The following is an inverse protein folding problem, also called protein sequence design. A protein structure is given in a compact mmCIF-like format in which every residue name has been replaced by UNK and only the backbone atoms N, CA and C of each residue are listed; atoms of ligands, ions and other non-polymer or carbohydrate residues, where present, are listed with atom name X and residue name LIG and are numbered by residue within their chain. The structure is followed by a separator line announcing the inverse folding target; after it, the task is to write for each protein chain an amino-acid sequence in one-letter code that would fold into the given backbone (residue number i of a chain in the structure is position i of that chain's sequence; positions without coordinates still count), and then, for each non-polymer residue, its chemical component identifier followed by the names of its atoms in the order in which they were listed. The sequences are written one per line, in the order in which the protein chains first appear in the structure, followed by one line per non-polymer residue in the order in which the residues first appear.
data_IF_408919574975
#
_entry.id   IF_408919574975
#
_cell.length_a   1.000
_cell.length_b   1.000
_cell.length_c   1.000
_cell.angle_alpha   90.00
_cell.angle_beta   90.00
_cell.angle_gamma   90.00
#
_symmetry.space_group_name_H-M   'P 1'
#
loop_
_entity.id
_entity.type
_entity.pdbx_description
1 polymer ?
#
# COMPACT_ATOMS: atom_id res chain seq x y z
N UNK A 1 -22.23 38.48 11.48
CA UNK A 1 -22.58 37.39 10.60
C UNK A 1 -20.47 37.00 10.14
N UNK A 2 -20.21 36.11 11.17
CA UNK A 2 -19.07 35.81 11.11
C UNK A 2 -18.76 35.39 9.63
N UNK A 3 -17.37 36.07 8.63
CA UNK A 3 -16.95 35.41 7.66
C UNK A 3 -16.46 34.40 7.78
N UNK A 4 -17.18 33.33 7.39
CA UNK A 4 -16.54 31.38 7.20
C UNK A 4 -15.07 32.17 6.25
N UNK A 5 -13.87 31.85 7.26
CA UNK A 5 -12.62 31.88 6.47
C UNK A 5 -12.47 30.25 5.79
N UNK A 6 -12.84 29.74 4.86
CA UNK A 6 -13.07 28.96 3.46
C UNK A 6 -11.53 28.68 3.60
N UNK A 7 -10.92 27.17 3.75
CA UNK A 7 -9.42 27.02 4.21
C UNK A 7 -9.21 26.92 2.57
N UNK A 8 -8.39 27.48 1.72
CA UNK A 8 -8.08 27.31 0.46
C UNK A 8 -8.03 25.51 0.01
N UNK A 9 -8.92 25.31 -1.06
CA UNK A 9 -8.58 23.92 -1.49
C UNK A 9 -7.07 24.47 -2.18
N UNK A 10 -6.38 23.24 -1.98
CA UNK A 10 -5.07 23.08 -2.41
C UNK A 10 -5.57 22.07 -3.49
N UNK A 11 -5.91 22.13 -4.92
CA UNK A 11 -5.64 21.49 -6.06
C UNK A 11 -4.01 20.86 -6.23
N UNK A 12 -4.20 19.57 -6.79
CA UNK A 12 -2.70 19.52 -7.28
C UNK A 12 -3.49 18.86 -9.35
N UNK A 13 -2.23 19.91 -9.64
CA UNK A 13 -2.50 19.87 -11.33
C UNK A 13 -1.62 19.07 -11.80
N UNK A 14 -2.19 17.85 -12.08
CA UNK A 14 -1.47 16.21 -12.81
C UNK A 14 -1.12 16.48 -14.56
N UNK A 15 0.02 17.46 -14.32
CA UNK A 15 0.69 17.66 -15.38
C UNK A 15 1.93 16.86 -15.78
N UNK A 16 2.58 16.75 -17.05
CA UNK A 16 3.98 16.20 -17.38
C UNK A 16 5.14 16.81 -16.79
N UNK A 17 5.82 16.72 -15.73
CA UNK A 17 6.87 16.85 -14.52
C UNK A 17 8.27 17.61 -15.25
N UNK A 18 8.29 16.83 -16.82
CA UNK A 18 9.36 17.03 -17.31
C UNK A 18 10.34 18.37 -17.07
N UNK A 19 9.56 19.45 -17.87
CA UNK A 19 9.54 20.99 -17.77
C UNK A 19 9.80 21.79 -16.46
N UNK A 20 9.24 20.88 -15.33
CA UNK A 20 8.99 21.55 -14.06
C UNK A 20 10.02 22.01 -13.44
N UNK A 21 10.10 23.16 -12.72
CA UNK A 21 11.29 23.41 -12.29
C UNK A 21 11.69 22.25 -11.18
N UNK A 22 13.29 22.39 -10.25
CA UNK A 22 13.50 20.80 -9.60
C UNK A 22 13.94 21.19 -8.58
N UNK A 23 13.75 20.59 -7.25
CA UNK A 23 14.15 20.54 -6.22
C UNK A 23 15.48 19.36 -6.17
N UNK A 24 15.77 19.23 -4.47
CA UNK A 24 16.57 18.29 -4.50
C UNK A 24 15.89 16.56 -4.55
N UNK A 25 14.27 16.86 -4.56
CA UNK A 25 13.48 15.70 -4.37
C UNK A 25 13.58 15.36 -6.27
N UNK A 26 13.73 15.84 -7.19
CA UNK A 26 13.64 15.89 -8.83
C UNK A 26 12.40 17.37 -8.75
N UNK A 27 11.68 16.56 -9.85
CA UNK A 27 11.00 17.75 -10.23
C UNK A 27 9.69 18.14 -9.45
N UNK A 28 9.09 19.25 -9.51
CA UNK A 28 7.92 19.73 -8.59
C UNK A 28 6.93 19.49 -9.46
N UNK A 29 5.93 19.23 -8.48
CA UNK A 29 4.52 19.19 -8.66
C UNK A 29 4.05 20.79 -8.60
N UNK A 30 2.76 20.94 -9.58
CA UNK A 30 2.28 22.51 -9.92
C UNK A 30 1.33 22.25 -8.61
N UNK A 31 0.46 22.83 -8.28
CA UNK A 31 -0.10 23.02 -7.02
C UNK A 31 -1.27 24.28 -7.75
N UNK A 32 -3.02 24.40 -7.27
CA UNK A 32 -3.48 25.86 -7.26
C UNK A 32 -3.97 26.21 -6.10
N UNK A 33 -3.99 27.36 -5.62
CA UNK A 33 -5.26 27.61 -4.43
C UNK A 33 -5.85 28.91 -4.72
N UNK A 34 -6.51 29.68 -3.81
CA UNK A 34 -6.77 30.72 -3.88
C UNK A 34 -6.15 31.53 -3.16
N UNK A 35 -5.88 32.40 -3.77
CA UNK A 35 -4.83 33.69 -3.10
C UNK A 35 -6.08 35.21 -3.37
N UNK A 36 -6.55 35.61 -1.98
CA UNK A 36 -7.00 36.68 -2.60
C UNK A 36 -8.43 36.90 -3.16
N UNK A 37 -9.35 35.66 -3.39
CA UNK A 37 -10.10 35.22 -4.01
C UNK A 37 -9.95 35.06 -5.62
N UNK A 38 -8.58 35.04 -5.79
CA UNK A 38 -8.41 34.42 -7.37
C UNK A 38 -7.43 33.78 -7.36
N UNK A 39 -7.65 32.54 -8.21
CA UNK A 39 -7.31 31.40 -8.58
C UNK A 39 -5.55 31.57 -9.00
N UNK A 40 -4.28 31.02 -8.12
CA UNK A 40 -3.33 31.16 -8.12
C UNK A 40 -2.59 29.58 -8.08
N UNK A 41 -1.79 29.76 -9.44
CA UNK A 41 -0.95 28.27 -9.24
C UNK A 41 0.86 28.33 -9.03
N UNK A 42 1.38 27.47 -8.09
CA UNK A 42 2.66 27.36 -7.41
C UNK A 42 3.16 25.68 -7.57
N UNK A 43 4.50 25.71 -7.82
CA UNK A 43 5.57 24.93 -7.77
C UNK A 43 5.81 24.42 -6.21
N UNK A 44 5.74 23.04 -5.79
CA UNK A 44 6.03 23.24 -4.03
C UNK A 44 6.72 21.40 -4.61
N UNK A 45 7.41 20.78 -3.52
CA UNK A 45 7.91 20.05 -3.53
C UNK A 45 7.33 18.79 -3.42
N UNK A 46 7.28 17.74 -4.58
CA UNK A 46 6.77 16.67 -4.60
C UNK A 46 6.65 15.78 -3.01
N UNK A 47 7.93 15.17 -2.68
CA UNK A 47 8.08 14.49 -1.37
C UNK A 47 7.92 14.51 -0.47
N UNK A 48 8.32 15.94 -0.39
CA UNK A 48 8.59 16.58 1.35
C UNK A 48 7.09 17.63 1.50
N UNK A 49 6.58 17.35 2.63
CA UNK A 49 5.05 18.04 2.61
C UNK A 49 5.42 19.78 3.91
N UNK A 50 6.30 19.38 4.57
CA UNK A 50 7.20 19.97 5.46
C UNK A 50 7.66 21.37 4.89
N UNK A 51 8.18 22.41 4.37
CA UNK A 51 8.89 23.19 4.11
C UNK A 51 10.28 23.47 4.67
N UNK A 52 9.98 23.03 6.05
CA UNK A 52 11.42 22.32 6.96
C UNK A 52 12.23 21.28 6.00
N UNK A 53 11.31 20.45 6.05
CA UNK A 53 12.21 19.84 5.08
C UNK A 53 13.29 19.72 3.65
N UNK A 54 11.80 20.61 2.75
CA UNK A 54 12.17 20.80 1.59
C UNK A 54 11.39 22.65 1.55
N UNK A 55 12.25 23.67 1.11
CA UNK A 55 11.55 25.07 1.47
C UNK A 55 10.88 25.79 -0.18
N UNK A 56 11.57 24.88 -1.14
CA UNK A 56 11.08 24.73 -2.44
C UNK A 56 10.25 25.23 -2.62
N UNK A 57 9.56 26.59 -3.16
CA UNK A 57 8.49 27.37 -3.58
C UNK A 57 8.74 27.94 -4.79
N UNK A 58 7.53 28.22 -5.53
CA UNK A 58 7.98 29.30 -6.92
C UNK A 58 6.67 29.60 -7.49
N UNK A 59 6.19 30.58 -7.23
CA UNK A 59 4.47 30.62 -8.04
C UNK A 59 4.77 30.39 -9.74
N UNK A 60 3.72 30.05 -10.21
CA UNK A 60 4.27 29.63 -11.99
C UNK A 60 4.06 30.90 -12.81
N UNK A 61 3.24 32.25 -12.40
CA UNK A 61 3.65 33.63 -12.54
C UNK A 61 5.03 34.19 -12.52
N UNK A 62 5.73 33.37 -11.81
CA UNK A 62 6.93 34.30 -11.10
C UNK A 62 8.11 34.08 -12.07
N UNK A 63 8.59 34.92 -12.93
CA UNK A 63 10.00 34.86 -13.90
C UNK A 63 10.88 34.14 -12.86
N UNK A 64 11.91 33.21 -13.40
CA UNK A 64 13.04 32.18 -13.03
C UNK A 64 14.42 32.87 -13.40
N UNK A 65 14.74 33.65 -12.65
CA UNK A 65 15.94 34.36 -12.75
C UNK A 65 17.33 33.36 -12.85
N UNK A 66 18.37 33.79 -13.84
CA UNK A 66 19.70 32.72 -13.46
C UNK A 66 19.95 32.69 -12.27
N UNK A 67 20.25 33.69 -11.06
CA UNK A 67 20.71 33.34 -10.00
C UNK A 67 19.78 32.25 -9.36
N UNK A 68 18.50 32.11 -9.26
CA UNK A 68 18.01 31.60 -8.76
C UNK A 68 18.38 29.62 -9.24
N UNK A 69 18.14 29.91 -10.53
CA UNK A 69 18.73 28.48 -11.41
C UNK A 69 19.85 27.59 -10.36
N UNK A 70 21.14 28.99 -10.28
CA UNK A 70 22.38 28.40 -10.01
C UNK A 70 21.90 28.21 -8.52
N UNK A 71 21.50 28.91 -7.55
CA UNK A 71 20.98 28.48 -5.93
C UNK A 71 20.50 27.48 -5.90
N UNK A 72 19.28 26.57 -6.53
CA UNK A 72 18.98 25.49 -6.74
C UNK A 72 19.82 24.55 -7.18
N UNK A 73 19.99 25.03 -7.94
CA UNK A 73 21.62 23.45 -8.38
C UNK A 73 22.77 23.25 -7.58
N UNK A 74 23.04 24.52 -6.83
CA UNK A 74 24.01 24.49 -5.89
C UNK A 74 23.21 23.70 -4.14
N UNK A 75 22.31 24.03 -4.46
CA UNK A 75 21.05 23.29 -2.74
C UNK A 75 20.98 21.72 -3.72
N UNK A 76 20.56 21.14 -4.96
CA UNK A 76 20.85 19.77 -5.27
C UNK A 76 22.01 19.76 -4.84
N UNK A 77 23.07 19.70 -5.28
CA UNK A 77 23.99 19.30 -5.16
C UNK A 77 24.86 19.24 -3.63
N UNK A 78 24.17 19.90 -3.04
CA UNK A 78 24.77 19.69 -1.60
C UNK A 78 23.70 18.91 -1.04
N UNK A 79 22.60 18.54 -1.37
CA UNK A 79 21.56 17.82 -0.16
C UNK A 79 21.27 16.55 -1.09
N UNK A 80 21.54 16.14 -2.17
CA UNK A 80 21.52 15.11 -3.43
C UNK A 80 22.98 14.33 -2.85
N UNK A 81 22.56 13.07 -2.24
CA UNK A 81 23.88 12.09 -2.25
C UNK A 81 24.50 11.59 -3.68
N UNK A 82 25.82 11.80 -3.54
CA UNK A 82 26.24 11.33 -4.91
C UNK A 82 26.80 9.76 -4.99
N UNK A 83 25.62 9.13 -4.26
CA UNK A 83 25.43 7.15 -4.43
C UNK A 83 26.06 6.77 -5.47
N UNK A 84 27.52 5.99 -5.16
CA UNK A 84 27.05 5.13 -6.72
C UNK A 84 26.61 3.91 -6.06
N UNK A 85 25.31 3.21 -6.61
CA UNK A 85 25.08 2.01 -6.10
C UNK A 85 25.95 1.10 -6.79
N UNK A 86 27.09 0.35 -7.74
CA UNK A 86 27.41 -0.22 -8.46
C UNK A 86 28.68 -0.27 -7.23
N UNK A 87 28.89 0.70 -6.88
CA UNK A 87 30.30 0.22 -5.95
C UNK A 87 30.10 -0.03 -4.88
N UNK A 88 28.43 0.11 -3.75
CA UNK A 88 28.20 -0.19 -2.62
C UNK A 88 27.63 -1.76 -2.79
N UNK A 89 26.98 -2.26 -4.03
CA UNK A 89 27.19 -3.15 -4.20
C UNK A 89 27.95 -4.16 -4.40
N UNK A 90 29.37 -3.49 -4.96
CA UNK A 90 30.54 -4.44 -5.21
C UNK A 90 31.15 -4.37 -3.70
N UNK A 91 30.66 -3.27 -2.87
CA UNK A 91 31.64 -3.62 -1.37
C UNK A 91 30.53 -4.36 -0.50
N UNK A 92 29.91 -4.06 -0.62
CA UNK A 92 28.65 -5.35 0.19
C UNK A 92 29.26 -6.72 -0.28
N UNK A 93 29.03 -7.34 -1.29
CA UNK A 93 29.37 -8.28 -2.21
C UNK A 93 30.85 -8.87 -1.34
N UNK A 94 31.70 -7.78 -1.16
CA UNK A 94 33.26 -7.91 -0.92
C UNK A 94 33.08 -8.63 0.38
N UNK A 95 32.51 -7.64 1.54
CA UNK A 95 31.97 -7.86 2.82
C UNK A 95 31.29 -9.13 2.99
N UNK A 96 30.48 -9.72 2.19
CA UNK A 96 30.01 -10.90 2.59
C UNK A 96 31.06 -12.32 2.85
N UNK A 97 32.10 -12.05 1.60
CA UNK A 97 33.23 -12.80 1.76
C UNK A 97 33.96 -12.97 3.29
N UNK A 98 33.75 -11.62 3.90
CA UNK A 98 35.49 -11.54 5.05
C UNK A 98 34.34 -12.09 6.58
N UNK A 99 35.01 -12.76 7.24
CA UNK A 99 34.29 -12.66 8.50
C UNK A 99 33.49 -11.61 9.65
N UNK A 100 32.77 -11.86 10.09
CA UNK A 100 31.96 -10.87 10.88
C UNK A 100 32.58 -9.90 11.27
N UNK A 101 34.09 -10.25 12.30
CA UNK A 101 34.87 -9.11 12.98
C UNK A 101 35.14 -8.24 12.00
N UNK A 102 35.49 -8.45 10.63
CA UNK A 102 36.39 -7.47 10.15
C UNK A 102 35.04 -6.82 8.93
N UNK A 103 33.62 -6.62 9.77
CA UNK A 103 32.52 -6.15 8.95
C UNK A 103 32.36 -4.92 9.89
N UNK A 104 31.88 -3.86 9.24
CA UNK A 104 31.39 -2.58 10.24
C UNK A 104 30.44 -1.78 9.63
N UNK A 105 29.60 -1.62 10.49
CA UNK A 105 28.47 -0.11 9.86
C UNK A 105 28.51 1.50 10.43
N UNK A 106 28.85 2.15 9.58
CA UNK A 106 29.05 3.36 10.22
C UNK A 106 27.16 3.87 9.83
N UNK A 107 26.70 4.05 10.98
CA UNK A 107 25.50 4.73 11.19
C UNK A 107 25.45 6.18 10.37
N UNK A 108 26.35 7.18 11.15
CA UNK A 108 26.93 8.17 10.73
C UNK A 108 26.97 8.81 9.36
N UNK A 109 27.61 7.65 8.41
CA UNK A 109 27.48 7.61 7.00
C UNK A 109 26.55 6.76 6.21
N UNK A 110 25.61 5.96 6.91
CA UNK A 110 24.92 5.09 6.73
C UNK A 110 25.37 4.19 5.44
N UNK A 111 27.29 3.70 5.92
CA UNK A 111 27.53 2.86 4.95
C UNK A 111 28.24 1.53 5.77
N UNK A 112 28.37 0.57 4.52
CA UNK A 112 29.20 -0.90 5.23
C UNK A 112 30.62 -0.70 4.90
N UNK A 113 31.46 -0.97 5.77
CA UNK A 113 32.77 -0.75 6.10
C UNK A 113 33.80 -2.14 6.00
N UNK A 114 34.86 -1.88 5.88
CA UNK A 114 35.83 -2.93 6.46
C UNK A 114 36.16 -2.41 7.78
N UNK A 115 36.60 -3.10 8.95
CA UNK A 115 37.06 -2.98 10.07
C UNK A 115 38.21 -1.90 9.99
N UNK A 116 39.34 -2.24 9.09
CA UNK A 116 40.24 -1.57 8.96
C UNK A 116 40.13 -0.50 8.78
N UNK A 117 38.92 0.23 8.09
CA UNK A 117 38.69 1.42 7.30
C UNK A 117 37.76 2.71 8.67
N UNK A 118 37.93 1.71 9.75
CA UNK A 118 37.11 2.53 10.70
C UNK A 118 37.56 3.72 11.59
N UNK A 119 38.98 3.81 11.52
CA UNK A 119 40.02 4.61 12.26
C UNK A 119 40.50 5.48 11.15
N UNK A 120 40.30 5.69 9.95
CA UNK A 120 41.08 6.32 8.61
C UNK A 120 40.06 7.79 8.72
N UNK A 121 39.05 7.63 8.54
CA UNK A 121 37.89 8.31 7.89
C UNK A 121 36.58 8.36 8.68
N UNK A 122 36.47 7.71 9.56
CA UNK A 122 35.31 7.38 10.32
C UNK A 122 35.59 7.46 12.21
N UNK A 123 36.71 8.08 12.43
CA UNK A 123 36.88 8.64 13.78
C UNK A 123 36.26 9.57 14.23
N UNK A 124 35.35 8.92 15.55
CA UNK A 124 34.10 9.88 16.24
C UNK A 124 32.51 9.52 15.52
N UNK A 125 32.92 8.60 14.44
CA UNK A 125 31.30 7.89 13.83
C UNK A 125 30.74 7.15 14.59
N UNK A 126 29.28 7.00 14.78
CA UNK A 126 28.81 5.93 15.33
C UNK A 126 28.26 4.54 14.23
N UNK A 127 29.31 3.31 15.17
CA UNK A 127 29.68 1.97 14.45
C UNK A 127 29.26 1.10 15.40
N UNK A 128 28.95 -0.02 14.10
CA UNK A 128 28.52 -1.10 14.88
C UNK A 128 29.62 -1.98 13.88
N UNK A 129 30.35 -2.34 15.03
CA UNK A 129 31.20 -4.12 14.28
C UNK A 129 30.46 -5.33 14.50
N UNK A 130 31.04 -6.16 13.65
CA UNK A 130 30.98 -7.47 13.54
C UNK A 130 29.37 -8.03 13.18
N UNK A 131 29.33 -7.25 12.20
CA UNK A 131 27.82 -7.32 11.30
C UNK A 131 27.49 -9.23 11.23
N UNK A 132 27.12 -9.61 11.71
CA UNK A 132 26.04 -11.04 10.95
C UNK A 132 26.10 -11.16 10.08
N UNK A 133 25.91 -12.51 9.89
CA UNK A 133 25.50 -12.94 7.95
C UNK A 133 23.93 -12.41 8.11
N UNK A 134 23.22 -12.99 9.21
CA UNK A 134 21.72 -12.24 9.38
C UNK A 134 21.61 -11.15 9.30
N UNK A 135 22.29 -9.97 9.97
CA UNK A 135 21.95 -8.86 9.53
C UNK A 135 22.32 -8.30 7.94
N UNK A 136 23.44 -8.62 7.87
CA UNK A 136 23.41 -8.39 6.45
C UNK A 136 22.85 -8.57 5.21
N UNK A 137 21.86 -9.71 5.80
CA UNK A 137 20.91 -10.85 4.48
C UNK A 137 19.36 -9.97 4.77
N UNK A 138 19.15 -9.46 5.77
CA UNK A 138 17.91 -8.79 6.49
C UNK A 138 17.83 -7.04 6.65
N UNK A 139 18.23 -6.68 6.27
CA UNK A 139 18.72 -5.33 6.12
C UNK A 139 17.27 -4.03 5.36
N UNK A 140 16.69 -3.10 6.01
CA UNK A 140 16.07 -2.37 5.44
C UNK A 140 16.85 -1.43 3.98
N UNK A 141 17.82 -1.04 4.04
CA UNK A 141 18.67 -0.29 3.65
C UNK A 141 19.19 -0.45 2.08
N UNK A 142 19.51 0.62 1.32
CA UNK A 142 20.08 0.09 -0.36
C UNK A 142 20.70 -0.25 -0.55
N UNK A 143 21.99 -0.49 0.14
CA UNK A 143 23.22 -0.74 -0.09
C UNK A 143 23.65 -2.60 -0.03
N UNK A 144 21.95 -3.30 -0.07
CA UNK A 144 21.87 -5.09 -0.02
C UNK A 144 21.36 -4.96 -0.75
N UNK A 145 20.83 -4.33 -1.80
CA UNK A 145 19.96 -4.51 -3.35
C UNK A 145 20.97 -4.46 -4.15
N UNK A 146 21.53 -5.74 -5.61
CA UNK A 146 21.98 -5.51 -6.42
C UNK A 146 21.19 -3.79 -7.55
N UNK A 147 22.37 -3.73 -8.32
CA UNK A 147 21.88 -2.07 -9.07
C UNK A 147 20.15 -2.84 -9.42
N UNK A 148 20.05 -4.00 -9.96
CA UNK A 148 18.56 -5.20 -10.88
C UNK A 148 17.86 -4.72 -10.07
N UNK A 149 18.39 -4.60 -8.74
CA UNK A 149 16.52 -4.87 -7.37
C UNK A 149 16.33 -3.95 -6.77
N UNK A 150 17.06 -2.28 -7.16
CA UNK A 150 16.67 -1.34 -6.37
C UNK A 150 16.76 -0.16 -7.32
N UNK A 151 16.19 0.77 -7.42
CA UNK A 151 15.54 1.92 -8.23
C UNK A 151 16.06 2.85 -7.12
N UNK A 152 16.86 4.39 -7.14
CA UNK A 152 16.35 5.76 -6.48
C UNK A 152 15.35 6.34 -6.92
N UNK A 153 14.14 6.20 -6.24
CA UNK A 153 12.91 6.17 -7.21
C UNK A 153 12.10 7.74 -6.38
N UNK A 154 11.39 8.60 -6.75
CA UNK A 154 10.20 9.26 -6.11
C UNK A 154 8.69 8.84 -6.81
N UNK A 155 8.31 8.14 -6.08
CA UNK A 155 6.68 7.70 -6.09
C UNK A 155 5.83 9.31 -6.49
N UNK A 156 5.98 10.39 -6.05
CA UNK A 156 4.85 11.24 -6.18
C UNK A 156 5.44 11.86 -7.48
N UNK A 157 6.49 12.19 -8.29
CA UNK A 157 6.77 12.46 -9.65
C UNK A 157 7.13 11.84 -10.34
N UNK A 158 6.96 10.35 -9.91
CA UNK A 158 7.58 9.08 -11.37
C UNK A 158 9.22 9.55 -11.69
N UNK A 159 9.68 9.49 -10.66
CA UNK A 159 10.87 10.26 -11.03
C UNK A 159 12.54 9.10 -10.62
N UNK A 160 13.21 9.10 -11.67
CA UNK A 160 14.50 8.15 -11.09
C UNK A 160 15.96 9.11 -10.71
N UNK A 161 16.08 9.30 -9.73
CA UNK A 161 17.51 9.55 -9.69
C UNK A 161 19.04 9.67 -10.22
N UNK A 162 19.18 8.47 -10.90
CA UNK A 162 19.93 7.77 -11.90
C UNK A 162 18.71 7.58 -13.45
N UNK A 163 18.38 8.16 -14.53
CA UNK A 163 17.02 8.48 -14.78
C UNK A 163 17.26 7.46 -15.68
N UNK A 164 19.22 7.31 -16.54
CA UNK A 164 18.46 6.08 -17.70
C UNK A 164 18.91 4.73 -17.27
N UNK A 165 19.48 4.76 -16.09
CA UNK A 165 19.72 3.30 -15.47
C UNK A 165 18.48 2.74 -14.46
N UNK A 166 17.40 3.43 -14.07
CA UNK A 166 16.60 3.36 -13.80
C UNK A 166 15.68 2.93 -14.17
N UNK A 167 14.97 3.98 -15.12
CA UNK A 167 14.20 3.36 -16.21
C UNK A 167 14.42 2.34 -17.20
N UNK A 168 15.46 1.57 -17.31
CA UNK A 168 15.98 0.54 -18.30
C UNK A 168 15.95 -0.75 -17.01
N UNK A 169 16.16 -0.12 -15.63
CA UNK A 169 15.56 -1.30 -14.75
C UNK A 169 14.30 -1.73 -14.55
N UNK A 170 13.78 -0.44 -14.63
CA UNK A 170 12.09 -0.95 -14.73
C UNK A 170 11.32 -1.68 -15.74
N UNK A 171 11.94 -1.34 -16.96
CA UNK A 171 12.11 -1.81 -18.16
C UNK A 171 11.73 -3.23 -18.21
N UNK A 172 12.85 -3.63 -18.56
CA UNK A 172 13.85 -5.23 -18.05
C UNK A 172 12.64 -5.65 -17.54
N UNK A 173 12.66 -5.19 -15.93
CA UNK A 173 11.89 -6.03 -15.43
C UNK A 173 10.21 -5.95 -15.52
N UNK A 174 9.92 -4.80 -16.14
CA UNK A 174 8.39 -5.60 -16.62
C UNK A 174 8.26 -6.44 -17.89
N UNK A 175 9.13 -6.62 -18.22
CA UNK A 175 9.43 -7.88 -19.58
C UNK A 175 9.73 -9.05 -19.19
N UNK A 176 10.18 -9.48 -18.18
CA UNK A 176 10.45 -10.90 -17.82
C UNK A 176 9.46 -11.39 -17.50
N UNK A 177 9.40 -12.94 -18.02
CA UNK A 177 8.50 -13.61 -18.39
C UNK A 177 7.42 -13.16 -18.77
N UNK A 178 7.86 -12.68 -20.17
CA UNK A 178 6.71 -12.05 -21.03
C UNK A 178 5.88 -10.76 -20.51
N UNK A 179 6.08 -10.10 -19.73
CA UNK A 179 5.37 -9.45 -18.60
C UNK A 179 4.23 -9.78 -17.63
N UNK A 180 4.20 -11.21 -17.47
CA UNK A 180 3.40 -12.20 -16.81
C UNK A 180 3.80 -12.27 -15.33
N UNK A 181 2.95 -11.97 -14.34
CA UNK A 181 2.92 -12.54 -12.67
C UNK A 181 3.61 -10.94 -12.34
N UNK A 182 3.19 -9.88 -12.76
CA UNK A 182 3.81 -8.57 -12.04
C UNK A 182 2.92 -7.89 -11.05
N UNK A 183 3.23 -8.53 -10.16
CA UNK A 183 2.40 -8.00 -8.69
C UNK A 183 3.20 -6.22 -7.70
N UNK A 184 2.43 -5.40 -8.44
CA UNK A 184 2.95 -3.88 -7.62
C UNK A 184 2.61 -3.63 -6.38
N UNK A 185 3.60 -3.88 -5.15
CA UNK A 185 2.69 -3.56 -3.77
C UNK A 185 3.73 -2.09 -3.35
N UNK A 186 2.89 -1.16 -2.94
CA UNK A 186 3.30 -0.02 -2.03
C UNK A 186 2.67 0.96 -1.22
N UNK A 187 3.61 0.84 -0.24
CA UNK A 187 2.75 1.20 1.05
C UNK A 187 3.48 2.47 1.21
N UNK A 188 2.74 3.56 0.80
CA UNK A 188 3.75 5.19 0.73
C UNK A 188 3.25 6.18 2.16
N UNK A 189 3.89 7.23 2.18
CA UNK A 189 3.51 7.90 3.65
C UNK A 189 2.24 8.37 3.49
N UNK A 190 1.64 7.96 4.29
CA UNK A 190 0.62 8.53 4.67
C UNK A 190 -0.38 10.01 4.60
N UNK A 191 1.22 10.85 4.99
CA UNK A 191 0.51 12.08 5.02
C UNK A 191 0.97 12.61 3.26
N UNK A 192 1.02 11.96 2.54
CA UNK A 192 1.10 12.40 0.66
C UNK A 192 0.11 12.14 0.18
N UNK A 193 0.18 12.97 -0.95
CA UNK A 193 -1.08 13.22 -1.67
C UNK A 193 -1.44 11.82 -2.32
N UNK A 194 -2.62 11.79 -2.56
CA UNK A 194 -3.21 10.39 -3.07
C UNK A 194 -2.99 10.49 -5.22
N UNK A 195 -3.61 11.93 -4.85
CA UNK A 195 -3.52 11.74 -6.73
C UNK A 195 -2.33 11.69 -7.47
N UNK A 196 -1.20 12.20 -6.75
CA UNK A 196 0.41 12.17 -7.66
C UNK A 196 0.90 10.62 -8.02
N UNK A 197 0.51 9.63 -6.59
CA UNK A 197 0.40 8.14 -6.45
C UNK A 197 0.11 7.81 -7.20
N UNK A 198 -1.22 7.54 -7.66
CA UNK A 198 -2.68 7.20 -8.55
C UNK A 198 -1.93 7.66 -10.31
N UNK A 199 -1.06 8.44 -10.08
CA UNK A 199 -1.00 9.17 -12.10
C UNK A 199 0.33 8.47 -11.61
N UNK A 200 1.49 7.63 -11.15
CA UNK A 200 2.33 7.39 -10.99
C UNK A 200 2.15 5.97 -11.19
N UNK A 201 1.16 4.97 -10.99
CA UNK A 201 0.82 3.87 -11.00
C UNK A 201 0.19 3.78 -12.21
N UNK A 202 -0.73 4.46 -12.40
CA UNK A 202 -0.93 4.44 -14.09
C UNK A 202 -0.14 4.94 -15.38
N UNK A 203 0.89 5.15 -14.83
CA UNK A 203 2.15 5.45 -15.85
C UNK A 203 2.96 3.96 -15.72
N UNK A 204 3.21 3.34 -14.92
CA UNK A 204 3.91 2.32 -14.62
C UNK A 204 3.03 1.15 -15.68
N UNK A 205 1.74 1.35 -15.45
CA UNK A 205 0.56 0.20 -15.94
C UNK A 205 0.86 0.27 -17.77
N UNK A 206 0.73 1.65 -17.69
CA UNK A 206 0.74 2.07 -19.37
C UNK A 206 2.10 1.54 -20.01
N UNK A 207 3.04 2.00 -18.92
CA UNK A 207 4.67 1.13 -19.63
C UNK A 207 4.30 -0.05 -19.46
N UNK A 208 4.02 -1.00 -18.65
CA UNK A 208 3.79 -2.54 -19.07
C UNK A 208 2.94 -2.61 -20.19
N UNK A 209 2.06 -1.90 -20.56
CA UNK A 209 1.37 -2.27 -21.67
C UNK A 209 1.92 -2.41 -23.27
N UNK A 210 2.65 -1.06 -22.83
CA UNK A 210 3.69 -0.82 -24.00
C UNK A 210 4.45 -1.45 -24.08
N UNK A 211 5.51 -1.92 -23.41
CA UNK A 211 6.44 -3.15 -23.36
C UNK A 211 6.26 -4.66 -23.99
N UNK A 212 4.98 -4.84 -23.51
CA UNK A 212 3.95 -6.19 -23.19
C UNK A 212 3.05 -6.18 -24.12
N UNK A 213 3.05 -5.38 -25.74
CA UNK A 213 1.99 -5.90 -26.28
C UNK A 213 0.90 -6.64 -26.48
N UNK A 214 1.81 -8.25 -26.42
CA UNK A 214 1.28 -9.20 -26.82
C UNK A 214 0.99 -10.27 -25.65
N UNK A 215 0.61 -9.05 -24.54
CA UNK A 215 0.69 -10.35 -23.34
C UNK A 215 -0.98 -10.99 -23.46
N UNK A 216 -0.84 -12.10 -23.35
CA UNK A 216 -1.99 -12.59 -23.68
C UNK A 216 -2.89 -12.25 -22.64
N UNK A 217 -4.26 -12.19 -22.39
CA UNK A 217 -5.36 -11.20 -21.52
C UNK A 217 -5.95 -12.80 -21.20
N UNK A 218 -5.40 -13.32 -20.02
CA UNK A 218 -6.05 -13.87 -19.21
C UNK A 218 -7.40 -13.51 -19.09
N UNK A 219 -8.38 -14.42 -18.52
CA UNK A 219 -9.84 -14.30 -18.17
C UNK A 219 -10.48 -12.92 -17.91
N UNK A 220 -9.53 -12.09 -16.96
CA UNK A 220 -9.46 -11.01 -16.15
C UNK A 220 -9.14 -9.69 -17.01
N UNK A 221 -8.25 -9.79 -17.93
CA UNK A 221 -8.02 -8.54 -18.72
C UNK A 221 -6.87 -7.38 -17.99
N UNK A 222 -6.30 -7.92 -16.78
CA UNK A 222 -5.70 -7.21 -15.38
C UNK A 222 -3.98 -7.27 -16.07
N UNK A 223 -3.24 -6.46 -16.13
CA UNK A 223 -1.56 -6.37 -16.82
C UNK A 223 -0.97 -6.27 -15.54
N UNK A 224 -1.53 -5.42 -14.34
CA UNK A 224 -0.38 -5.59 -13.45
C UNK A 224 -1.70 -5.69 -12.26
N UNK A 225 -1.24 -6.36 -11.11
CA UNK A 225 -1.69 -6.65 -9.65
C UNK A 225 -1.53 -5.51 -8.71
N UNK A 226 -2.34 -5.00 -8.41
CA UNK A 226 -1.93 -3.72 -7.24
C UNK A 226 -2.03 -4.26 -6.28
N UNK A 227 -1.14 -4.05 -4.96
CA UNK A 227 -1.78 -3.75 -3.36
C UNK A 227 -0.96 -3.04 -3.18
N UNK A 228 -2.07 -1.85 -2.68
CA UNK A 228 -1.99 -0.41 -2.00
C UNK A 228 -2.04 -0.35 -0.89
N UNK A 229 -1.50 -0.69 0.15
CA UNK A 229 -1.30 -0.52 1.81
C UNK A 229 -1.07 0.66 1.73
N UNK A 230 -2.74 1.12 2.42
CA UNK A 230 -3.18 2.63 2.73
C UNK A 230 -3.97 2.50 4.19
N UNK A 231 -4.02 4.06 4.74
CA UNK A 231 -5.30 3.74 5.96
C UNK A 231 -6.57 4.10 4.94
N UNK A 232 -7.63 3.11 5.83
CA UNK A 232 -9.05 2.72 5.23
C UNK A 232 -9.76 4.78 5.17
N UNK A 233 -9.39 5.65 6.18
CA UNK A 233 -10.47 6.77 5.41
C UNK A 233 -9.54 6.99 4.69
N UNK A 234 -8.74 6.88 3.73
CA UNK A 234 -8.19 7.78 2.37
C UNK A 234 -9.34 7.10 1.33
N UNK A 235 -10.01 5.69 1.34
CA UNK A 235 -10.58 5.30 0.25
C UNK A 235 -11.60 6.01 -0.39
N UNK A 236 -12.50 7.25 0.29
CA UNK A 236 -12.84 7.99 -0.56
C UNK A 236 -11.98 8.63 -2.00
N UNK A 237 -10.52 9.18 -1.58
CA UNK A 237 -9.62 9.66 -2.33
C UNK A 237 -8.26 9.03 -3.68
N UNK A 238 -8.44 7.58 -2.40
CA UNK A 238 -8.41 6.26 -3.82
C UNK A 238 -9.22 6.36 -4.64
N UNK A 239 -10.34 5.67 -4.52
CA UNK A 239 -11.24 5.73 -5.54
C UNK A 239 -11.77 6.85 -6.45
N UNK A 240 -11.38 7.80 -6.23
CA UNK A 240 -11.74 9.49 -7.37
C UNK A 240 -10.48 9.06 -8.06
N UNK A 241 -9.46 8.43 -7.56
CA UNK A 241 -8.60 7.97 -8.05
C UNK A 241 -7.95 7.02 -9.10
N UNK A 242 -8.67 5.85 -8.44
CA UNK A 242 -8.58 4.68 -8.81
C UNK A 242 -9.95 3.89 -9.26
N UNK A 243 -10.80 4.34 -9.44
CA UNK A 243 -12.18 3.77 -9.91
C UNK A 243 -12.51 2.76 -9.48
N UNK A 244 -11.90 1.37 -10.09
CA UNK A 244 -11.57 -0.07 -10.56
C UNK A 244 -10.91 -0.49 -8.86
N UNK A 245 -10.56 -0.04 -8.10
CA UNK A 245 -9.88 -0.31 -6.94
C UNK A 245 -11.38 -0.79 -5.75
N UNK A 246 -10.83 -1.82 -5.10
CA UNK A 246 -11.64 -2.04 -3.99
C UNK A 246 -10.67 -2.36 -2.46
N UNK A 247 -11.22 -2.05 -1.55
CA UNK A 247 -10.55 -2.33 -0.34
C UNK A 247 -10.88 -3.39 0.30
N UNK A 248 -9.95 -3.97 0.43
CA UNK A 248 -9.92 -5.70 1.42
C UNK A 248 -10.07 -5.35 3.00
N UNK A 249 -10.61 -6.04 3.40
CA UNK A 249 -10.83 -6.17 5.15
C UNK A 249 -9.51 -6.18 6.24
N UNK A 250 -8.85 -6.80 5.47
CA UNK A 250 -7.16 -6.63 5.58
C UNK A 250 -6.91 -5.73 6.69
N UNK A 251 -6.51 -6.14 7.83
CA UNK A 251 -5.75 -5.14 8.97
C UNK A 251 -4.25 -5.35 8.60
N UNK A 252 -3.48 -4.26 8.36
CA UNK A 252 -1.91 -4.61 8.02
C UNK A 252 -1.47 -3.58 9.31
N UNK A 253 -0.82 -4.31 10.20
CA UNK A 253 0.11 -3.98 11.44
C UNK A 253 1.19 -4.13 10.95
N UNK A 254 1.98 -3.04 11.77
CA UNK A 254 3.14 -2.57 12.01
C UNK A 254 4.15 -2.90 13.31
N UNK A 255 4.97 -3.17 12.80
CA UNK A 255 5.66 -3.75 14.47
C UNK A 255 6.29 -2.16 15.30
N UNK A 256 6.48 -1.05 14.43
CA UNK A 256 7.12 -0.09 14.78
C UNK A 256 6.12 1.47 15.02
N UNK A 257 4.71 1.17 14.63
CA UNK A 257 4.12 2.37 14.73
C UNK A 257 3.15 2.23 15.89
N UNK A 258 2.91 2.89 16.76
CA UNK A 258 2.08 2.66 18.16
C UNK A 258 0.92 3.10 17.79
N UNK A 259 0.37 3.74 16.89
CA UNK A 259 -1.47 3.64 16.43
C UNK A 259 -1.62 2.88 15.38
N UNK A 260 -0.58 1.96 15.14
CA UNK A 260 -0.72 0.78 13.65
C UNK A 260 -0.39 -0.05 14.23
N UNK A 261 0.01 -0.46 15.06
CA UNK A 261 0.24 -1.97 16.08
C UNK A 261 -1.06 -2.39 16.63
N UNK A 262 -0.80 -4.24 16.89
CA UNK A 262 -1.92 -4.81 17.38
C UNK A 262 -1.37 -5.21 18.65
N UNK A 263 -2.10 -4.93 19.81
CA UNK A 263 -1.34 -5.73 21.14
C UNK A 263 -2.07 -4.87 22.12
N UNK A 264 -1.24 -4.64 23.63
CA UNK A 264 -1.96 -3.77 24.14
C UNK A 264 -1.54 -2.23 24.39
N UNK A 265 -0.45 -2.25 23.49
CA UNK A 265 -0.26 -0.60 23.22
C UNK A 265 -0.66 -0.11 22.08
N UNK A 266 -1.48 -1.07 21.58
CA UNK A 266 -2.10 -0.73 19.98
C UNK A 266 -3.61 -0.56 20.49
N UNK A 267 -4.05 -0.29 18.93
CA UNK A 267 -5.39 0.30 18.93
C UNK A 267 -6.45 -0.83 19.43
N UNK A 268 -7.39 -0.16 20.34
CA UNK A 268 -8.40 -1.54 20.45
C UNK A 268 -9.19 -1.89 19.41
N UNK A 269 -9.13 -1.68 18.09
CA UNK A 269 -9.99 -2.08 17.08
C UNK A 269 -8.98 -2.41 15.84
N UNK A 270 -7.97 -2.77 16.41
CA UNK A 270 -6.93 -2.85 15.18
C UNK A 270 -6.38 -1.89 14.45
N UNK A 271 -5.21 -2.21 13.78
CA UNK A 271 -4.99 -1.00 12.76
C UNK A 271 -5.67 -0.25 11.78
N UNK A 272 -5.66 1.15 11.40
CA UNK A 272 -6.56 1.40 10.38
C UNK A 272 -6.09 0.99 8.62
N UNK A 273 -4.87 0.11 8.78
CA UNK A 273 -4.05 0.25 7.26
C UNK A 273 -4.84 -0.92 6.71
N UNK A 274 -5.34 -0.76 5.38
CA UNK A 274 -5.86 -1.96 4.33
C UNK A 274 -4.92 -1.81 3.03
N UNK A 275 -5.46 -2.60 2.37
CA UNK A 275 -4.95 -3.31 0.73
C UNK A 275 -6.22 -2.61 -0.26
N UNK A 276 -5.85 -1.38 -0.67
CA UNK A 276 -6.32 -1.34 -1.91
C UNK A 276 -5.91 -2.12 -2.99
N UNK A 277 -7.39 -2.43 -3.78
CA UNK A 277 -6.36 -3.41 -5.25
C UNK A 277 -7.39 -3.35 -6.12
N UNK A 278 -6.82 -3.86 -7.35
CA UNK A 278 -7.41 -3.93 -8.34
C UNK A 278 -7.70 -5.20 -8.96
N UNK A 279 -7.50 -6.40 -8.03
CA UNK A 279 -7.89 -7.35 -7.47
C UNK A 279 -9.20 -7.86 -7.75
N UNK A 280 -9.87 -8.60 -8.33
CA UNK A 280 -11.54 -8.94 -7.40
C UNK A 280 -11.57 -9.63 -5.79
N UNK A 281 -12.26 -8.65 -5.09
CA UNK A 281 -11.86 -9.34 -3.47
C UNK A 281 -12.08 -10.58 -2.71
N UNK A 282 -13.11 -11.29 -4.19
CA UNK A 282 -13.42 -12.54 -4.04
C UNK A 282 -12.54 -13.99 -4.17
N UNK A 283 -11.10 -13.48 -5.18
CA UNK A 283 -9.89 -13.82 -5.29
C UNK A 283 -9.21 -13.97 -4.57
N UNK A 284 -8.49 -12.81 -2.88
CA UNK A 284 -7.90 -12.73 -2.28
C UNK A 284 -8.58 -13.90 -1.00
N UNK A 285 -8.11 -15.11 -0.48
CA UNK A 285 -8.31 -15.49 0.77
C UNK A 285 -7.31 -14.29 1.95
N UNK A 286 -8.29 -14.70 2.89
CA UNK A 286 -8.05 -13.82 4.00
C UNK A 286 -8.08 -15.35 5.33
N UNK A 287 -6.49 -15.03 6.08
CA UNK A 287 -6.26 -16.07 7.47
C UNK A 287 -7.40 -16.14 8.15
N UNK A 288 -8.29 -17.58 8.18
CA UNK A 288 -9.25 -17.63 9.04
C UNK A 288 -8.89 -17.89 10.30
N UNK A 289 -7.62 -18.78 10.70
CA UNK A 289 -6.93 -18.47 12.18
C UNK A 289 -6.38 -16.79 12.63
N UNK A 290 -6.55 -16.27 11.81
CA UNK A 290 -6.66 -14.21 12.02
C UNK A 290 -7.98 -13.92 12.61
N UNK A 291 -9.20 -15.16 12.50
CA UNK A 291 -10.65 -13.86 12.12
C UNK A 291 -11.27 -13.24 11.18
N UNK A 292 -10.88 -13.90 10.20
CA UNK A 292 -11.31 -13.63 8.86
C UNK A 292 -12.59 -14.67 8.34
N UNK A 293 -13.71 -14.10 7.79
CA UNK A 293 -14.43 -14.94 7.23
C UNK A 293 -15.01 -14.80 5.83
N UNK A 294 -15.31 -15.69 4.78
CA UNK A 294 -16.15 -15.27 3.41
C UNK A 294 -17.41 -15.01 4.00
N UNK A 295 -17.49 -13.89 2.76
CA UNK A 295 -18.96 -13.32 2.89
C UNK A 295 -19.52 -13.60 1.71
N UNK A 296 -20.40 -14.74 1.30
CA UNK A 296 -20.94 -15.65 0.16
C UNK A 296 -22.07 -14.64 -0.30
N UNK A 297 -22.75 -13.20 0.12
CA UNK A 297 -23.11 -12.79 -0.35
C UNK A 297 -22.54 -11.65 -0.97
N UNK A 298 -21.77 -10.55 -0.51
CA UNK A 298 -20.56 -9.87 -0.92
C UNK A 298 -19.28 -10.30 -1.95
N UNK A 299 -19.48 -11.79 -2.09
CA UNK A 299 -17.79 -12.33 -2.53
C UNK A 299 -17.19 -12.06 -2.14
N UNK A 300 -16.47 -11.70 -0.26
CA UNK A 300 -15.49 -11.18 0.04
C UNK A 300 -15.30 -11.49 1.05
N UNK A 301 -13.80 -11.32 1.27
CA UNK A 301 -13.55 -12.21 2.89
C UNK A 301 -13.60 -10.55 3.43
N UNK A 302 -13.99 -10.57 4.81
CA UNK A 302 -14.07 -10.29 5.55
C UNK A 302 -14.16 -10.24 7.01
N UNK A 303 -13.25 -9.33 7.98
CA UNK A 303 -13.26 -9.40 9.19
C UNK A 303 -14.79 -10.15 10.27
N UNK A 304 -14.24 -10.94 11.38
CA UNK A 304 -15.61 -11.60 11.78
C UNK A 304 -16.42 -10.47 12.28
N UNK A 305 -16.20 -9.57 12.75
CA UNK A 305 -16.90 -8.13 13.08
C UNK A 305 -17.62 -7.61 12.35
N UNK A 306 -17.20 -7.46 10.68
CA UNK A 306 -17.99 -6.57 9.75
C UNK A 306 -19.24 -7.62 9.55
N UNK A 307 -19.76 -7.60 10.49
CA UNK A 307 -21.66 -8.37 9.86
C UNK A 307 -21.61 -7.74 8.50
N UNK A 308 -22.24 -8.81 7.80
CA UNK A 308 -23.58 -8.30 6.50
C UNK A 308 -24.73 -7.75 6.76
N UNK A 309 -24.98 -6.62 6.48
CA UNK A 309 -26.13 -5.36 6.64
C UNK A 309 -26.76 -5.90 5.75
N UNK A 310 -27.91 -6.86 5.53
CA UNK A 310 -29.11 -7.12 4.84
C UNK A 310 -29.32 -6.13 3.76
N UNK A 311 -30.44 -4.69 4.98
CA UNK A 311 -30.59 -3.26 4.45
C UNK A 311 -29.42 -3.01 3.22
N UNK A 312 -28.60 -2.32 3.93
CA UNK A 312 -27.58 -1.92 2.48
C UNK A 312 -26.86 -3.19 1.78
N UNK A 313 -27.52 -4.54 1.93
CA UNK A 313 -26.84 -5.45 0.96
C UNK A 313 -25.20 -5.52 0.96
N UNK A 314 -24.65 -4.80 2.23
CA UNK A 314 -23.31 -5.39 2.32
C UNK A 314 -22.54 -5.08 3.57
N UNK A 315 -20.89 -5.53 3.50
CA UNK A 315 -20.40 -5.36 4.67
C UNK A 315 -19.67 -4.02 4.99
N UNK A 316 -20.11 -3.04 5.69
CA UNK A 316 -19.93 -1.86 5.72
C UNK A 316 -18.80 -1.49 6.66
N UNK A 317 -18.54 -2.61 7.76
CA UNK A 317 -17.73 -2.21 8.71
C UNK A 317 -16.27 -1.91 7.90
N UNK A 318 -15.40 -0.73 8.61
CA UNK A 318 -13.97 -0.50 8.30
C UNK A 318 -12.92 -0.12 9.32
N UNK A 319 -13.53 0.48 10.89
CA UNK A 319 -12.68 0.27 11.91
C UNK A 319 -12.67 -0.77 12.11
N UNK A 320 -12.72 -1.89 12.87
CA UNK A 320 -12.77 -2.98 13.56
C UNK A 320 -14.48 -2.88 14.62
N UNK A 321 -15.03 -1.91 14.06
CA UNK A 321 -17.03 -2.63 15.06
C UNK A 321 -17.57 -3.14 14.50
N UNK A 322 -18.58 -3.53 14.79
CA UNK A 322 -19.87 -4.11 14.05
C UNK A 322 -20.88 -2.70 13.89
N UNK A 323 -20.77 -2.16 12.88
CA UNK A 323 -21.56 -0.74 11.96
C UNK A 323 -23.05 -1.27 12.35
N UNK A 324 -24.04 -0.20 13.07
CA UNK A 324 -25.28 -0.41 12.74
C UNK A 324 -26.05 0.22 11.77
N UNK A 325 -26.99 -0.37 11.23
CA UNK A 325 -28.06 0.34 10.09
C UNK A 325 -28.87 1.73 10.82
N UNK A 326 -29.05 2.73 9.99
CA UNK A 326 -29.70 3.95 10.94
C UNK A 326 -30.63 4.18 9.40
N UNK A 327 -32.02 3.49 9.88
CA UNK A 327 -33.06 3.43 8.97
C UNK A 327 -33.25 4.91 8.16
N UNK A 328 -32.99 6.14 9.01
CA UNK A 328 -33.28 7.45 8.76
C UNK A 328 -32.34 7.77 7.63
N UNK A 329 -30.78 7.66 8.13
CA UNK A 329 -29.69 8.02 6.66
C UNK A 329 -29.73 6.91 5.96
N UNK A 330 -30.74 5.94 5.79
CA UNK A 330 -30.60 4.36 4.97
C UNK A 330 -29.32 4.10 4.50
N UNK A 331 -28.03 4.20 6.13
CA UNK A 331 -26.70 3.41 5.94
C UNK A 331 -26.74 2.84 7.06
N UNK A 332 -25.44 2.07 7.20
CA UNK A 332 -24.54 1.66 8.74
C UNK A 332 -23.71 2.83 8.63
N UNK A 333 -23.72 2.86 9.80
CA UNK A 333 -22.62 3.94 10.96
C UNK A 333 -22.04 3.12 11.93
N UNK A 334 -21.00 3.59 12.48
CA UNK A 334 -20.35 3.21 13.94
C UNK A 334 -21.19 3.12 14.90
N UNK A 335 -21.35 2.48 15.67
CA UNK A 335 -22.17 2.06 16.87
C UNK A 335 -22.38 3.39 17.50
N UNK A 336 -21.11 4.14 18.31
CA UNK A 336 -21.29 5.10 18.90
C UNK A 336 -22.02 6.29 18.50
N UNK A 337 -22.44 6.18 16.96
CA UNK A 337 -23.42 7.37 16.36
C UNK A 337 -24.73 6.93 16.46
N UNK A 338 -24.92 8.13 16.20
CA UNK A 338 -27.03 8.03 16.57
C UNK A 338 -27.28 9.29 15.74
N UNK A 339 -28.85 8.85 15.35
CA UNK A 339 -29.34 9.95 14.40
C UNK A 339 -29.76 10.84 15.31
N UNK A 340 -29.38 12.16 14.27
CA UNK A 340 -29.90 13.62 14.87
C UNK A 340 -31.01 13.92 14.26
N UNK A 341 -32.42 14.13 14.61
CA UNK A 341 -33.65 14.59 13.74
C UNK A 341 -33.14 16.32 13.63
N UNK A 342 -32.57 16.85 13.73
CA UNK A 342 -32.21 18.09 14.14
C UNK A 342 -31.39 18.20 13.01
N UNK A 343 -30.44 17.90 12.60
CA UNK A 343 -28.78 17.67 11.65
C UNK A 343 -29.30 16.87 10.49
N UNK A 344 -30.56 15.46 10.31
CA UNK A 344 -30.98 14.79 9.64
C UNK A 344 -29.66 13.92 8.83
N UNK A 345 -29.13 13.72 9.83
CA UNK A 345 -27.49 12.79 9.99
C UNK A 345 -27.11 12.08 10.91
N UNK A 346 -26.72 11.19 11.30
CA UNK A 346 -25.99 10.39 12.27
C UNK A 346 -24.91 11.26 12.86
N UNK A 347 -24.72 11.22 14.03
CA UNK A 347 -23.43 12.37 14.67
C UNK A 347 -22.79 11.38 16.02
N UNK A 348 -21.87 12.06 16.41
CA UNK A 348 -21.96 11.78 18.25
C UNK A 348 -22.95 12.36 18.66
N UNK A 349 -23.82 11.46 20.10
CA UNK A 349 -23.94 12.17 21.41
C UNK A 349 -23.52 13.61 21.14
N UNK A 350 -22.43 13.67 21.56
CA UNK A 350 -21.93 15.00 22.06
C UNK A 350 -21.40 16.11 20.86
N UNK A 351 -22.46 15.73 20.35
CA UNK A 351 -22.05 16.86 19.04
C UNK A 351 -22.83 18.44 19.30
N UNK A 352 -22.93 18.98 18.70
CA UNK A 352 -23.89 20.24 19.34
C UNK A 352 -24.31 20.69 17.33
N UNK A 353 -25.97 20.55 17.65
CA UNK A 353 -26.92 20.74 16.58
C UNK A 353 -26.16 22.59 16.13
N UNK A 354 -25.93 22.79 14.53
CA UNK A 354 -25.86 24.42 14.06
C UNK A 354 -23.91 24.66 14.06
N UNK A 355 -23.16 24.21 14.94
CA UNK A 355 -21.72 24.12 14.63
C UNK A 355 -21.44 22.58 13.81
N UNK A 356 -21.87 22.45 13.15
CA UNK A 356 -21.24 21.34 12.42
C UNK A 356 -21.38 22.17 10.70
N UNK A 357 -20.05 23.16 10.30
CA UNK A 357 -20.48 23.47 9.43
C UNK A 357 -19.44 22.93 8.54
N UNK A 358 -19.54 22.05 7.78
CA UNK A 358 -18.28 21.35 6.75
C UNK A 358 -18.01 22.35 5.56
N UNK A 359 -16.47 22.45 6.37
CA UNK A 359 -15.64 23.57 6.23
C UNK A 359 -15.23 23.21 4.65
N UNK A 360 -15.62 22.12 4.18
CA UNK A 360 -14.91 21.32 2.79
C UNK A 360 -16.58 21.62 2.03
N UNK A 361 -16.30 22.11 0.67
CA UNK A 361 -17.02 21.56 -0.55
C UNK A 361 -17.50 20.11 -0.24
N UNK A 362 -18.75 19.89 -1.07
CA UNK A 362 -18.71 18.16 -0.75
C UNK A 362 -18.17 17.39 -2.19
N UNK A 363 -16.99 16.59 -2.38
CA UNK A 363 -16.47 15.39 -2.83
C UNK A 363 -17.13 14.91 -4.01
N UNK A 364 -18.14 15.50 -4.00
CA UNK A 364 -19.30 14.84 -5.38
C UNK A 364 -20.21 15.99 -6.30
N UNK A 365 -20.98 16.81 -5.46
CA UNK A 365 -21.35 18.06 -6.40
C UNK A 365 -20.62 19.68 -5.94
N UNK A 366 -19.45 19.53 -5.47
CA UNK A 366 -18.86 20.55 -5.04
C UNK A 366 -19.83 21.78 -4.06
N UNK A 367 -20.79 21.54 -3.68
CA UNK A 367 -21.22 22.55 -3.22
C UNK A 367 -20.94 22.35 -1.46
N UNK A 368 -21.30 23.74 -0.69
CA UNK A 368 -20.60 23.63 0.77
C UNK A 368 -21.80 22.97 1.60
N UNK A 369 -21.88 22.91 3.10
CA UNK A 369 -22.96 22.42 4.14
C UNK A 369 -23.42 20.80 4.25
N UNK A 370 -22.55 20.36 3.03
CA UNK A 370 -22.20 18.87 3.66
C UNK A 370 -20.86 17.83 3.03
N UNK A 371 -20.86 17.00 3.77
CA UNK A 371 -20.18 15.70 3.35
C UNK A 371 -20.55 14.87 1.90
N UNK A 372 -19.79 14.03 1.13
CA UNK A 372 -19.85 13.56 0.04
C UNK A 372 -21.17 12.28 0.26
N UNK A 373 -21.03 11.96 1.68
CA UNK A 373 -22.01 10.68 2.14
C UNK A 373 -23.75 11.67 2.52
N UNK A 374 -23.33 12.74 2.35
CA UNK A 374 -24.59 13.60 2.97
C UNK A 374 -25.40 14.15 1.59
N UNK A 375 -24.85 13.79 0.76
CA UNK A 375 -24.58 14.65 -0.76
C UNK A 375 -26.30 14.40 -0.99
N UNK A 376 -27.22 15.52 -1.82
CA UNK A 376 -28.61 15.37 -2.13
C UNK A 376 -28.62 14.73 -3.21
N UNK A 377 -27.61 15.17 -3.90
CA UNK A 377 -27.09 14.60 -5.85
C UNK A 377 -26.28 13.07 -5.67
N UNK A 378 -25.77 12.80 -4.10
CA UNK A 378 -25.53 11.34 -4.43
C UNK A 378 -26.31 10.37 -4.10
N UNK A 379 -26.99 9.71 -5.06
CA UNK A 379 -28.45 8.59 -4.84
C UNK A 379 -29.65 9.15 -5.93
N UNK A 380 -29.37 9.92 -7.22
CA UNK A 380 -30.28 10.36 -8.86
C UNK A 380 -29.44 9.57 -9.44
N UNK A 381 -28.88 8.77 -9.70
CA UNK A 381 -28.35 8.26 -11.10
C UNK A 381 -28.15 7.02 -11.15
N UNK A 382 -28.39 5.62 -10.88
CA UNK A 382 -28.68 4.65 -11.07
C UNK A 382 -29.82 3.94 -10.67
N UNK A 383 -30.89 4.19 -11.89
CA UNK A 383 -31.73 2.64 -11.34
C UNK A 383 -31.00 1.86 -12.36
N UNK A 384 -30.26 1.25 -11.75
CA UNK A 384 -29.27 -0.47 -12.31
C UNK A 384 -30.81 -1.00 -12.04
N UNK A 385 -32.27 -1.20 -12.38
CA UNK A 385 -32.94 -2.27 -12.26
C UNK A 385 -31.84 -3.82 -12.72
N UNK A 386 -31.64 -4.00 -11.72
CA UNK A 386 -31.14 -5.59 -12.11
C UNK A 386 -33.05 -6.14 -12.01
N UNK A 387 -33.59 -6.12 -12.71
CA UNK A 387 -35.01 -7.03 -13.22
C UNK A 387 -34.47 -8.45 -12.38
N UNK A 388 -35.45 -8.58 -11.08
CA UNK A 388 -35.20 -10.34 -10.56
C UNK A 388 -35.30 -11.63 -11.36
N UNK A 389 -34.46 -12.09 -11.53
CA UNK A 389 -34.77 -13.07 -12.63
C UNK A 389 -35.90 -14.14 -11.89
N UNK A 390 -36.51 -14.14 -13.13
CA UNK A 390 -37.90 -15.17 -12.91
C UNK A 390 -37.19 -16.53 -12.96
N UNK A 391 -38.10 -17.22 -12.16
CA UNK A 391 -37.90 -18.61 -11.26
C UNK A 391 -37.88 -19.44 -12.50
N UNK A 392 -37.93 -19.26 -13.70
CA UNK A 392 -37.97 -20.38 -14.97
C UNK A 392 -36.88 -20.57 -15.70
N UNK A 393 -35.96 -20.35 -15.04
CA UNK A 393 -34.49 -21.06 -16.13
C UNK A 393 -33.59 -22.08 -15.10
N UNK A 394 -34.18 -22.47 -13.92
CA UNK A 394 -33.36 -23.81 -13.09
C UNK A 394 -33.83 -24.94 -13.42
N UNK A 395 -35.13 -25.38 -14.75
CA UNK A 395 -35.44 -26.27 -15.23
C UNK A 395 -34.57 -26.53 -16.57
N UNK A 396 -34.15 -25.92 -17.37
CA UNK A 396 -33.21 -26.07 -18.64
C UNK A 396 -31.66 -26.73 -18.31
N UNK A 397 -30.92 -25.88 -16.61
CA UNK A 397 -29.57 -26.47 -16.34
C UNK A 397 -29.68 -27.83 -15.84
N UNK A 398 -30.80 -28.93 -15.89
CA UNK A 398 -30.67 -30.03 -14.71
C UNK A 398 -30.97 -30.97 -15.54
N UNK A 399 -31.60 -30.13 -17.63
CA UNK A 399 -31.18 -30.93 -18.20
C UNK A 399 -29.95 -31.83 -18.97
N UNK A 400 -28.98 -30.56 -19.08
CA UNK A 400 -27.54 -30.78 -19.30
C UNK A 400 -26.72 -31.12 -18.30
N UNK A 401 -26.93 -31.37 -17.56
CA UNK A 401 -26.02 -31.98 -16.14
C UNK A 401 -26.47 -33.79 -16.18
N UNK A 402 -27.38 -33.82 -16.63
CA UNK A 402 -27.56 -35.68 -16.69
C UNK A 402 -26.92 -36.20 -18.06
N UNK A 403 -26.80 -34.98 -19.12
CA UNK A 403 -25.69 -35.62 -19.97
C UNK A 403 -24.56 -35.83 -20.09
N UNK A 404 -23.57 -35.04 -19.47
CA UNK A 404 -22.10 -34.83 -19.36
C UNK A 404 -21.93 -35.93 -18.47
N UNK A 405 -23.26 -36.55 -17.51
CA UNK A 405 -22.54 -37.56 -16.39
C UNK A 405 -22.48 -38.80 -17.02
N UNK A 406 -23.50 -39.25 -18.44
CA UNK A 406 -23.37 -40.36 -18.90
C UNK A 406 -22.08 -40.62 -20.16
N UNK A 407 -21.27 -39.04 -20.47
CA UNK A 407 -20.40 -39.20 -21.52
C UNK A 407 -19.23 -39.78 -20.39
N UNK A 408 -19.07 -38.96 -19.53
CA UNK A 408 -17.36 -39.43 -18.81
C UNK A 408 -17.67 -41.01 -17.98
N UNK A 409 -18.68 -41.48 -18.43
CA UNK A 409 -18.87 -43.29 -17.86
C UNK A 409 -17.99 -44.06 -18.89
N UNK A 410 -18.41 -43.48 -20.28
CA UNK A 410 -18.15 -44.09 -21.78
C UNK A 410 -16.39 -44.10 -21.61
N UNK A 411 -16.20 -43.01 -21.35
CA UNK A 411 -14.58 -42.52 -21.59
C UNK A 411 -13.27 -43.20 -20.48
N UNK A 412 -14.02 -43.67 -19.66
CA UNK A 412 -12.99 -44.21 -18.06
C UNK A 412 -13.01 -45.85 -18.60
N UNK A 413 -14.30 -46.49 -19.74
CA UNK A 413 -14.12 -47.89 -19.98
C UNK A 413 -13.25 -48.30 -20.67
N UNK A 414 -12.87 -47.29 -21.97
CA UNK A 414 -11.96 -47.29 -23.20
C UNK A 414 -10.61 -47.07 -22.06
N UNK A 415 -9.88 -46.57 -21.45
CA UNK A 415 -8.69 -46.42 -20.99
C UNK A 415 -7.85 -47.83 -20.02
N UNK A 416 -8.89 -48.64 -19.50
CA UNK A 416 -8.39 -49.79 -19.43
C UNK A 416 -8.18 -51.17 -20.00
N UNK A 417 -8.05 -51.39 -21.41
CA UNK A 417 -7.71 -51.58 -22.47
C UNK A 417 -6.26 -51.64 -23.39
N UNK A 418 -5.67 -50.92 -23.14
CA UNK A 418 -4.42 -50.17 -23.31
C UNK A 418 -2.87 -50.29 -22.62
N UNK A 419 -2.83 -50.71 -21.41
CA UNK A 419 -1.73 -51.24 -20.91
C UNK A 419 -1.41 -52.53 -19.91
N UNK A 420 -1.67 -53.63 -20.85
CA UNK A 420 -0.85 -55.23 -20.62
C UNK A 420 -0.10 -55.34 -21.40
N UNK A 421 1.04 -54.77 -21.43
CA UNK A 421 2.34 -55.73 -21.85
C UNK A 421 3.29 -55.08 -21.15
N UNK A 422 3.96 -56.36 -20.84
CA UNK A 422 5.41 -56.13 -20.08
C UNK A 422 5.78 -55.84 -18.77
N UNK A 423 5.68 -56.82 -17.95
CA UNK A 423 6.63 -56.77 -17.11
C UNK A 423 7.57 -57.70 -16.94
N UNK A 424 9.01 -57.28 -16.72
CA UNK A 424 9.97 -58.14 -16.00
C UNK A 424 11.00 -57.39 -15.33
N UNK A 425 11.40 -57.39 -14.38
CA UNK A 425 12.25 -58.02 -13.58
C UNK A 425 12.71 -57.27 -12.01
N UNK A 426 12.60 -58.03 -10.84
CA UNK A 426 13.89 -58.26 -9.49
C UNK A 426 13.95 -57.52 -8.51
N UNK A 427 13.04 -57.80 -7.24
CA UNK A 427 13.48 -57.79 -5.98
C UNK A 427 14.92 -57.76 -5.55
N UNK A 428 14.96 -57.36 -4.24
CA UNK A 428 15.79 -57.57 -3.06
C UNK A 428 15.90 -55.92 -2.74
N UNK A 429 16.01 -55.43 -1.31
CA UNK A 429 15.99 -55.89 0.22
C UNK A 429 15.13 -55.51 0.93
N UNK A 430 14.78 -55.66 2.53
CA UNK A 430 15.01 -55.02 3.37
C UNK A 430 16.02 -54.43 4.22
N UNK A 431 15.83 -53.58 5.13
CA UNK A 431 16.06 -54.10 6.66
C UNK A 431 15.70 -52.89 7.85
N UNK A 432 15.04 -52.50 8.87
CA UNK A 432 14.79 -52.14 10.28
C UNK A 432 14.59 -50.63 10.40
N UNK A 433 13.45 -50.48 11.02
CA UNK A 433 13.13 -50.38 12.45
C UNK A 433 14.14 -49.15 13.14
N UNK A 434 13.89 -48.24 14.19
CA UNK A 434 12.78 -48.31 15.23
C UNK A 434 12.74 -46.55 15.49
N UNK A 435 11.65 -46.71 16.15
CA UNK A 435 11.05 -46.15 17.43
C UNK A 435 12.11 -45.28 18.73
N UNK A 436 11.91 -43.97 18.81
CA UNK A 436 11.08 -43.76 20.17
C UNK A 436 11.14 -42.20 20.80
N UNK A 437 9.93 -41.70 21.30
CA UNK A 437 9.76 -40.48 21.55
C UNK A 437 10.26 -40.82 23.45
N UNK A 438 10.94 -39.62 24.16
CA UNK A 438 10.87 -39.46 25.68
C UNK A 438 11.05 -37.71 25.64
N UNK A 439 10.03 -37.23 26.56
CA UNK A 439 10.32 -35.82 27.33
C UNK A 439 11.14 -35.92 28.54
N UNK A 440 11.15 -34.86 28.82
CA UNK A 440 12.13 -34.02 30.09
C UNK A 440 11.88 -32.46 30.39
N UNK A 441 11.24 -31.92 31.16
CA UNK A 441 10.53 -31.00 31.51
C UNK A 441 11.97 -29.95 32.40
N UNK A 442 11.75 -28.57 32.63
CA UNK A 442 12.05 -27.54 32.79
C UNK A 442 12.62 -27.64 34.12
N UNK A 443 13.84 -26.70 34.17
CA UNK A 443 14.39 -25.60 35.16
C UNK A 443 13.80 -24.52 35.89
N UNK A 444 13.82 -23.95 36.94
CA UNK A 444 13.75 -22.62 37.56
C UNK A 444 15.22 -22.22 38.59
N UNK A 445 15.29 -20.85 38.33
CA UNK A 445 16.03 -20.00 39.40
C UNK A 445 16.79 -19.11 38.31
N UNK A 446 17.31 -17.62 39.06
CA UNK A 446 16.71 -16.91 40.22
C UNK A 446 17.19 -15.34 39.85
N UNK A 447 16.63 -14.51 40.52
CA UNK A 447 16.54 -13.13 40.30
C UNK A 447 18.07 -12.56 40.97
N UNK A 448 18.74 -11.65 40.62
CA UNK A 448 19.41 -10.53 41.46
C UNK A 448 19.01 -9.41 40.75
N UNK A 449 18.92 -7.75 41.62
CA UNK A 449 17.95 -6.48 41.17
C UNK A 449 19.59 -5.77 41.53
N UNK A 450 19.34 -4.63 41.07
CA UNK A 450 20.01 -3.57 41.28
C UNK A 450 19.42 -2.51 40.68
N UNK A 451 18.88 -1.03 41.52
CA UNK A 451 18.47 0.21 40.72
C UNK A 451 19.69 1.23 40.43
N UNK A 452 19.11 2.21 39.79
CA UNK A 452 19.28 3.61 39.45
C UNK A 452 19.40 3.98 37.98
N UNK A 453 19.38 4.63 37.40
CA UNK A 453 18.32 5.85 37.41
C UNK A 453 17.54 6.48 36.41
N UNK A 454 16.46 7.06 36.43
CA UNK A 454 15.93 7.87 35.53
C UNK A 454 17.02 9.30 34.75
N UNK A 455 16.63 9.51 34.03
CA UNK A 455 17.02 10.62 33.21
C UNK A 455 16.06 10.86 32.33
N UNK A 456 15.11 12.19 31.80
CA UNK A 456 14.04 12.93 31.46
C UNK A 456 14.16 12.56 30.26
N UNK A 457 12.69 12.80 30.10
CA UNK A 457 12.30 13.04 28.63
C UNK A 457 12.53 14.64 27.81
N UNK A 458 13.19 15.42 27.36
CA UNK A 458 12.95 16.61 26.52
C UNK A 458 11.96 16.35 25.48
N UNK A 459 10.62 17.27 24.96
CA UNK A 459 9.96 17.64 24.25
C UNK A 459 10.62 17.99 23.37
N UNK A 460 10.49 17.60 22.23
CA UNK A 460 10.01 18.75 20.84
C UNK A 460 9.15 18.05 19.79
#
# INVERSE_FOLDING_TARGET
MSEIKQLPRVEVILNDTRENPSCPHGPTLLFKRLVNGAERSFFACSACRDRKDCSFFLWADEKVTPNKKKAWKLLREKIVPKINHVRLYEKFVMLLEKPPEQRAFCHTCSNLLLFSETAEKHDGHDITLGISEHLLTHPSEHHFHAPSHFCWFNAFNNYFFFEEEGACVLDEFLQRNGGNGVVLVMDPPFGGRVEPLAKTVREIMRLHRKLCPNIHTDMLGMFIFILWVFPYFMEPQILASCPDFSMLDYKVDYDNHPLFASGPKGRKHGSPVRIFTNANPKDIPLPKEEGYRYCSICLRWVSEENRHCTQCNTCTSKDGRTYVHCNECMRCVKPSWKHCATCKRCCLPSHVCGEFVPSQLCFNCGEPGHKKQDCPSFGCNAAICIKPYSTTQLNSMKITKKRKYMQNKNDEEEKQVSTNASSNKQKLQSVNSKKSRINVKKTKKRKTGMNIGRRQKLQF
#
